data_IF_063702707915
#
_entry.id   IF_063702707915
#
_cell.length_a   1.000
_cell.length_b   1.000
_cell.length_c   1.000
_cell.angle_alpha   90.00
_cell.angle_beta   90.00
_cell.angle_gamma   90.00
#
_symmetry.space_group_name_H-M   'P 1'
#
loop_
_entity.id
_entity.type
_entity.pdbx_description
1 polymer ?
#
# COMPACT_ATOMS: atom_id res chain seq x y z
N UNK A 1 -29.19 -52.73 -41.58
CA UNK A 1 -27.72 -52.25 -42.18
C UNK A 1 -27.60 -51.10 -41.64
N UNK A 2 -27.05 -51.18 -40.45
CA UNK A 2 -26.19 -49.76 -39.60
C UNK A 2 -25.29 -48.94 -40.72
N UNK A 3 -25.12 -47.78 -41.24
CA UNK A 3 -23.23 -47.48 -41.89
C UNK A 3 -23.04 -46.33 -40.30
N UNK A 4 -22.06 -47.03 -39.47
CA UNK A 4 -21.23 -46.61 -38.80
C UNK A 4 -20.41 -45.18 -39.49
N UNK A 5 -20.61 -44.43 -39.02
CA UNK A 5 -20.07 -43.14 -39.67
C UNK A 5 -18.65 -43.50 -39.02
N UNK A 6 -17.58 -43.27 -39.38
CA UNK A 6 -15.99 -43.38 -39.39
C UNK A 6 -15.64 -41.52 -39.34
N UNK A 7 -15.53 -41.95 -38.00
CA UNK A 7 -14.79 -41.02 -37.12
C UNK A 7 -13.52 -40.37 -38.03
N UNK A 8 -13.10 -39.23 -39.07
CA UNK A 8 -11.27 -39.21 -39.48
C UNK A 8 -11.28 -38.25 -38.07
N UNK A 9 -10.14 -38.95 -37.94
CA UNK A 9 -9.18 -38.49 -36.82
C UNK A 9 -8.02 -37.85 -37.48
N UNK A 10 -8.06 -36.90 -37.81
CA UNK A 10 -6.72 -36.13 -38.40
C UNK A 10 -5.36 -36.38 -37.82
N UNK A 11 -4.98 -36.97 -38.81
CA UNK A 11 -3.50 -37.62 -38.11
C UNK A 11 -2.34 -37.14 -38.35
N UNK A 12 -2.44 -35.45 -38.34
CA UNK A 12 -1.42 -34.53 -38.90
C UNK A 12 -0.52 -35.06 -37.67
N UNK A 13 0.48 -35.78 -37.36
CA UNK A 13 1.57 -35.98 -36.48
C UNK A 13 2.03 -34.73 -36.38
N UNK A 14 1.97 -34.54 -34.91
CA UNK A 14 3.31 -33.30 -34.64
C UNK A 14 4.36 -33.04 -34.66
N UNK A 15 5.07 -32.71 -35.91
CA UNK A 15 6.16 -32.57 -36.29
C UNK A 15 7.37 -33.00 -35.01
N UNK A 16 7.90 -33.83 -35.26
CA UNK A 16 8.89 -34.58 -34.14
C UNK A 16 9.93 -33.71 -33.82
N UNK A 17 10.22 -32.11 -34.69
CA UNK A 17 11.17 -31.22 -34.67
C UNK A 17 10.47 -30.03 -33.53
N UNK A 18 9.38 -30.12 -34.18
CA UNK A 18 8.45 -28.78 -33.36
C UNK A 18 8.47 -28.98 -31.34
N UNK A 19 8.37 -30.33 -31.39
CA UNK A 19 8.55 -31.29 -29.72
C UNK A 19 10.01 -31.02 -29.44
N UNK A 20 10.33 -31.51 -30.62
CA UNK A 20 12.28 -30.84 -29.89
C UNK A 20 12.27 -29.24 -29.40
N UNK A 21 12.06 -28.27 -30.41
CA UNK A 21 12.07 -27.47 -30.04
C UNK A 21 10.98 -26.19 -28.91
N UNK A 22 10.12 -26.78 -28.60
CA UNK A 22 9.09 -26.77 -27.36
C UNK A 22 10.16 -27.12 -26.17
N UNK A 23 10.65 -28.73 -26.30
CA UNK A 23 11.17 -29.19 -25.40
C UNK A 23 12.50 -28.25 -24.87
N UNK A 24 13.20 -28.04 -25.82
CA UNK A 24 14.59 -26.99 -25.51
C UNK A 24 13.97 -25.81 -25.23
N UNK A 25 13.22 -24.88 -25.78
CA UNK A 25 12.76 -23.23 -25.24
C UNK A 25 12.39 -23.75 -23.66
N UNK A 26 11.43 -24.45 -23.38
CA UNK A 26 11.31 -24.36 -21.96
C UNK A 26 12.18 -24.90 -20.93
N UNK A 27 13.35 -26.04 -21.73
CA UNK A 27 14.40 -26.14 -20.89
C UNK A 27 15.60 -24.99 -20.40
N UNK A 28 15.32 -24.45 -21.62
CA UNK A 28 16.15 -23.05 -21.70
C UNK A 28 15.49 -22.07 -20.54
N UNK A 29 13.94 -21.83 -20.68
CA UNK A 29 12.92 -20.81 -20.32
C UNK A 29 12.95 -21.58 -18.23
N UNK A 30 13.36 -22.37 -17.78
CA UNK A 30 13.42 -22.86 -16.62
C UNK A 30 15.12 -22.57 -16.44
N UNK A 31 16.10 -22.77 -17.02
CA UNK A 31 17.22 -22.52 -16.49
C UNK A 31 18.00 -20.98 -16.94
N UNK A 32 17.10 -19.90 -17.47
CA UNK A 32 17.65 -18.96 -17.36
C UNK A 32 16.74 -18.19 -16.36
N UNK A 33 15.26 -18.12 -16.35
CA UNK A 33 15.07 -17.36 -15.00
C UNK A 33 15.38 -17.21 -13.70
N UNK A 34 15.76 -18.60 -12.89
CA UNK A 34 16.49 -18.35 -11.86
C UNK A 34 17.72 -17.66 -11.66
N UNK A 35 18.48 -17.30 -12.92
CA UNK A 35 19.67 -17.34 -12.95
C UNK A 35 19.45 -15.52 -13.16
N UNK A 36 18.33 -15.18 -14.08
CA UNK A 36 18.50 -13.70 -14.45
C UNK A 36 17.40 -13.01 -12.89
N UNK A 37 16.68 -13.35 -12.86
CA UNK A 37 15.33 -13.36 -11.49
C UNK A 37 17.17 -12.76 -10.38
N UNK A 38 17.85 -13.22 -9.95
CA UNK A 38 18.92 -12.56 -8.58
C UNK A 38 19.38 -11.72 -9.41
N UNK A 39 19.78 -11.53 -10.56
CA UNK A 39 20.99 -10.30 -11.21
C UNK A 39 19.59 -9.09 -11.52
N UNK A 40 18.58 -9.13 -11.84
CA UNK A 40 17.51 -7.92 -11.54
C UNK A 40 17.08 -7.77 -10.08
N UNK A 41 17.15 -8.52 -9.51
CA UNK A 41 16.30 -8.34 -7.91
C UNK A 41 16.95 -9.22 -6.65
N UNK A 42 18.55 -8.85 -6.58
CA UNK A 42 19.48 -9.47 -5.59
C UNK A 42 18.85 -9.67 -4.52
N UNK A 43 17.63 -9.32 -3.97
CA UNK A 43 16.64 -9.71 -3.09
C UNK A 43 15.88 -10.87 -3.18
N UNK A 44 15.76 -11.32 -4.02
CA UNK A 44 15.14 -12.43 -4.31
C UNK A 44 15.32 -14.17 -3.97
N UNK A 45 17.42 -13.56 -3.83
CA UNK A 45 18.21 -15.11 -3.29
C UNK A 45 17.64 -14.97 -1.51
N UNK A 46 17.28 -13.91 -1.23
CA UNK A 46 17.24 -13.72 0.33
C UNK A 46 15.40 -14.29 0.34
N UNK A 47 15.08 -15.35 0.92
CA UNK A 47 13.93 -16.12 1.49
C UNK A 47 14.03 -15.67 3.26
N UNK A 48 12.90 -14.65 2.94
CA UNK A 48 12.36 -14.24 3.93
C UNK A 48 11.35 -14.97 4.09
N UNK A 49 11.10 -16.06 4.96
CA UNK A 49 9.66 -16.96 5.62
C UNK A 49 8.90 -16.18 5.56
N UNK A 50 7.66 -16.30 5.09
CA UNK A 50 6.65 -15.40 5.28
C UNK A 50 6.10 -15.73 7.35
N UNK A 51 6.83 -16.45 7.54
CA UNK A 51 6.23 -16.66 9.47
C UNK A 51 7.55 -16.40 10.20
N UNK A 52 8.43 -16.38 9.40
CA UNK A 52 9.32 -15.20 10.62
C UNK A 52 9.18 -14.74 10.98
N UNK A 53 8.93 -14.15 12.23
CA UNK A 53 8.74 -12.83 13.19
C UNK A 53 9.35 -11.45 12.89
N UNK A 54 9.20 -10.61 12.26
CA UNK A 54 10.18 -9.60 11.55
C UNK A 54 10.84 -9.22 12.63
N UNK A 55 12.74 -9.80 12.45
CA UNK A 55 13.75 -9.25 12.90
C UNK A 55 13.32 -7.82 12.95
N UNK A 56 13.00 -7.54 14.69
CA UNK A 56 12.64 -6.28 15.32
C UNK A 56 14.07 -5.53 14.95
N UNK A 57 14.78 -5.01 13.95
CA UNK A 57 15.93 -4.35 13.87
C UNK A 57 15.73 -3.91 15.10
N UNK A 58 17.10 -3.17 15.38
CA UNK A 58 17.20 -2.02 16.32
C UNK A 58 16.63 -0.88 16.08
N UNK A 59 16.68 -0.64 14.64
CA UNK A 59 16.14 0.52 13.92
C UNK A 59 14.69 0.61 13.79
N UNK A 60 13.78 -0.76 13.85
CA UNK A 60 12.25 -0.20 14.06
C UNK A 60 11.95 0.63 15.07
N UNK A 61 10.75 1.29 15.04
CA UNK A 61 10.38 2.44 15.61
C UNK A 61 10.04 1.76 17.00
N UNK A 62 10.02 2.06 17.79
CA UNK A 62 8.68 1.82 19.11
C UNK A 62 7.97 0.83 19.35
N UNK A 63 7.37 -0.88 19.40
CA UNK A 63 6.20 -0.91 19.39
C UNK A 63 5.60 0.10 20.83
N UNK A 64 4.36 0.71 20.25
CA UNK A 64 3.55 1.04 21.14
C UNK A 64 3.15 0.32 22.33
N UNK A 65 3.43 0.36 23.53
CA UNK A 65 3.00 -0.39 25.25
C UNK A 65 1.53 -0.07 25.27
N UNK A 66 0.88 0.99 25.30
CA UNK A 66 -0.23 1.21 25.56
C UNK A 66 -1.34 2.62 24.22
N UNK A 67 -1.57 1.75 23.28
CA UNK A 67 -2.29 2.41 22.44
C UNK A 67 -3.22 2.94 22.18
N UNK A 68 -4.43 2.43 23.14
CA UNK A 68 -5.28 2.61 23.78
C UNK A 68 -5.15 4.17 24.83
N UNK A 69 -4.73 4.49 25.78
CA UNK A 69 -4.06 5.54 26.60
C UNK A 69 -3.26 6.36 25.46
N UNK A 70 -2.74 6.19 24.94
CA UNK A 70 -2.14 6.96 24.18
C UNK A 70 -2.90 7.72 23.15
N UNK A 71 -4.18 7.07 22.09
CA UNK A 71 -4.95 7.52 21.64
C UNK A 71 -5.97 8.45 22.43
N UNK A 72 -6.55 8.05 23.50
CA UNK A 72 -7.22 9.13 24.29
C UNK A 72 -6.65 10.06 24.94
N UNK A 73 -5.31 10.19 25.14
CA UNK A 73 -4.53 11.49 25.61
C UNK A 73 -4.37 12.43 24.78
N UNK A 74 -4.16 12.25 23.49
CA UNK A 74 -4.07 12.74 21.76
C UNK A 74 -5.27 13.20 21.63
N UNK A 75 -6.31 12.45 21.62
CA UNK A 75 -7.98 13.13 21.57
C UNK A 75 -8.37 13.87 22.41
N UNK A 76 -7.88 13.98 23.98
CA UNK A 76 -7.77 15.22 24.87
C UNK A 76 -6.92 16.23 24.43
N UNK A 77 -5.90 15.72 23.91
CA UNK A 77 -5.17 17.17 23.79
C UNK A 77 -5.71 18.23 22.94
N UNK A 78 -5.85 17.34 21.84
CA UNK A 78 -6.80 17.71 20.03
C UNK A 78 -8.32 18.85 20.71
N UNK A 79 -8.80 17.97 21.55
CA UNK A 79 -10.02 18.76 22.01
C UNK A 79 -9.45 20.23 23.01
N UNK A 80 -8.82 19.76 23.54
CA UNK A 80 -8.33 21.20 24.48
C UNK A 80 -7.62 22.01 23.74
N UNK A 81 -6.80 21.93 22.60
CA UNK A 81 -5.89 22.79 21.82
C UNK A 81 -7.29 23.55 21.00
N UNK A 82 -8.48 22.86 20.75
CA UNK A 82 -9.54 23.23 19.34
C UNK A 82 -10.41 23.67 20.65
N UNK A 83 -10.64 23.90 21.48
CA UNK A 83 -11.39 24.64 22.85
C UNK A 83 -11.28 25.62 23.25
N UNK A 84 -9.79 26.01 23.62
CA UNK A 84 -8.89 26.83 24.45
C UNK A 84 -8.29 27.66 23.26
N UNK A 85 -8.31 29.20 23.94
CA UNK A 85 -7.35 30.04 23.81
C UNK A 85 -6.14 29.50 24.23
N UNK A 86 -4.84 30.16 22.83
CA UNK A 86 -3.56 29.61 23.03
C UNK A 86 -2.76 30.65 22.83
N UNK A 87 -1.12 31.12 22.62
CA UNK A 87 0.05 31.82 21.81
C UNK A 87 0.01 30.79 20.83
N UNK A 88 -0.15 31.29 19.01
CA UNK A 88 0.84 30.57 18.32
C UNK A 88 1.77 31.11 18.28
N UNK A 89 2.51 32.54 18.07
CA UNK A 89 3.68 33.15 18.25
C UNK A 89 3.30 34.77 19.10
N UNK A 90 3.76 34.12 20.48
CA UNK A 90 3.81 35.67 21.31
C UNK A 90 4.41 36.80 20.87
N UNK A 91 5.84 36.90 20.55
CA UNK A 91 6.64 37.74 20.16
C UNK A 91 6.22 38.53 18.97
N UNK A 92 5.10 38.07 18.29
CA UNK A 92 4.52 38.81 16.80
C UNK A 92 2.99 38.79 17.29
N UNK A 93 2.25 38.46 18.30
CA UNK A 93 1.26 39.09 19.15
C UNK A 93 0.16 37.98 17.91
N UNK A 94 0.33 36.82 17.89
CA UNK A 94 -0.43 35.95 17.17
C UNK A 94 -0.98 34.65 18.28
N UNK A 95 -2.17 34.98 18.12
CA UNK A 95 -3.00 34.12 19.28
C UNK A 95 -3.74 32.83 18.55
N UNK A 96 -4.07 32.01 19.25
CA UNK A 96 -5.38 31.06 18.79
C UNK A 96 -6.24 31.32 19.42
N UNK A 97 -7.38 31.57 18.29
CA UNK A 97 -9.04 31.63 19.06
C UNK A 97 -9.67 30.10 18.90
N UNK A 98 -10.43 29.64 19.77
CA UNK A 98 -11.17 28.21 20.40
C UNK A 98 -12.03 28.38 19.10
N UNK A 99 -12.30 27.11 18.55
CA UNK A 99 -12.62 27.29 16.75
C UNK A 99 -14.32 27.84 16.82
N UNK A 100 -15.00 26.89 17.92
CA UNK A 100 -16.51 28.02 18.41
C UNK A 100 -16.85 29.24 17.90
N UNK A 101 -15.46 30.02 18.73
CA UNK A 101 -15.31 31.81 18.86
C UNK A 101 -15.28 32.17 17.31
N UNK A 102 -13.66 31.30 16.58
CA UNK A 102 -14.00 31.78 15.33
C UNK A 102 -14.84 31.24 14.67
N UNK A 103 -15.68 30.46 14.70
CA UNK A 103 -17.09 30.55 13.67
C UNK A 103 -18.15 31.89 13.45
N UNK A 104 -18.41 31.98 14.73
CA UNK A 104 -19.03 33.35 15.44
C UNK A 104 -18.89 34.30 15.22
N UNK A 105 -17.19 34.70 15.38
CA UNK A 105 -16.80 35.76 14.53
C UNK A 105 -16.69 35.74 13.16
N UNK A 106 -16.92 34.77 12.51
CA UNK A 106 -16.86 34.63 11.12
C UNK A 106 -18.60 34.91 10.29
N UNK A 107 -19.33 34.23 11.25
CA UNK A 107 -20.66 34.69 10.94
C UNK A 107 -20.98 36.09 11.45
N UNK A 108 -20.82 36.52 12.11
CA UNK A 108 -20.85 37.95 12.31
C UNK A 108 -20.21 39.41 11.70
N UNK A 109 -18.89 39.16 10.96
CA UNK A 109 -17.94 39.64 9.96
C UNK A 109 -18.51 39.18 8.99
N UNK A 110 -19.07 38.53 8.27
CA UNK A 110 -19.32 37.73 6.96
C UNK A 110 -18.02 37.16 6.37
N UNK A 111 -17.84 36.36 5.36
CA UNK A 111 -16.81 35.96 4.25
C UNK A 111 -16.77 37.11 3.28
N UNK A 112 -15.94 38.66 2.91
CA UNK A 112 -15.63 39.05 1.70
C UNK A 112 -15.15 37.88 0.87
N UNK A 113 -15.76 38.41 -0.31
CA UNK A 113 -15.70 37.71 -1.27
C UNK A 113 -16.40 36.18 -1.55
N UNK A 114 -16.89 35.44 -0.41
CA UNK A 114 -17.18 34.84 -0.32
C UNK A 114 -19.22 34.44 -1.05
N UNK A 115 -19.17 33.50 -2.09
CA UNK A 115 -20.84 33.78 -3.33
C UNK A 115 -21.90 33.25 -2.15
N UNK A 116 -22.79 34.12 -1.97
CA UNK A 116 -24.58 33.76 -1.41
C UNK A 116 -24.60 32.53 -1.72
N UNK A 117 -25.57 31.61 -1.02
CA UNK A 117 -26.05 30.56 -1.58
C UNK A 117 -27.37 30.56 -2.42
#
# INVERSE_FOLDING_TARGET
MAQTGGFDFERSDIATNAIAWIAAGLGTFVLVIPVVMPLIFPQSLRYASPAARPALSSSAPPLEVAPSDELERARRDDVEITGTYGWVDRNRGIVRVPVKRATEMLLRKGLPEWPAP
#
